data_IF_697276031564
#
_entry.id   IF_697276031564
#
_cell.length_a   1.000
_cell.length_b   1.000
_cell.length_c   1.000
_cell.angle_alpha   90.00
_cell.angle_beta   90.00
_cell.angle_gamma   90.00
#
_symmetry.space_group_name_H-M   'P 1'
#
loop_
_entity.id
_entity.type
_entity.pdbx_description
1 polymer ?
#
# COMPACT_ATOMS: atom_id res chain seq x y z
N UNK A 1 -14.21 -0.04 -36.01
CA UNK A 1 -13.17 -0.87 -35.01
C UNK A 1 -13.17 -0.52 -34.01
N UNK A 2 -13.33 -0.81 -32.64
CA UNK A 2 -13.42 -0.63 -31.48
C UNK A 2 -12.17 0.14 -31.44
N UNK A 3 -11.82 0.75 -30.86
CA UNK A 3 -10.77 0.98 -30.03
C UNK A 3 -10.76 -0.09 -28.56
N UNK A 4 -9.27 -0.64 -28.62
CA UNK A 4 -9.21 -1.30 -26.86
C UNK A 4 -9.37 -0.28 -26.09
N UNK A 5 -10.40 -0.01 -25.24
CA UNK A 5 -10.13 1.09 -23.97
C UNK A 5 -8.66 1.01 -23.76
N UNK A 6 -8.86 1.97 -23.62
CA UNK A 6 -6.60 2.91 -23.13
C UNK A 6 -7.25 2.16 -21.40
N UNK A 7 -6.63 1.37 -21.08
CA UNK A 7 -6.18 0.74 -19.33
C UNK A 7 -4.99 1.45 -18.71
N UNK A 8 -4.79 1.92 -17.83
CA UNK A 8 -5.99 2.38 -16.47
C UNK A 8 -7.21 3.73 -17.45
N UNK A 9 -8.46 3.78 -16.95
CA UNK A 9 -8.96 5.27 -17.50
C UNK A 9 -9.12 5.42 -15.91
N UNK A 10 -9.49 7.25 -16.49
CA UNK A 10 -10.05 7.98 -14.68
C UNK A 10 -11.68 8.06 -14.78
N UNK A 11 -11.80 7.29 -13.66
CA UNK A 11 -13.40 7.09 -14.20
C UNK A 11 -14.01 8.44 -13.44
N UNK A 12 -13.56 8.87 -12.20
CA UNK A 12 -14.12 9.87 -11.45
C UNK A 12 -12.89 10.51 -10.70
N UNK A 13 -13.07 11.75 -10.04
CA UNK A 13 -12.89 12.70 -8.93
C UNK A 13 -14.15 13.13 -8.22
N UNK A 14 -13.85 13.15 -6.84
CA UNK A 14 -14.47 13.86 -5.83
C UNK A 14 -13.63 14.64 -4.91
N UNK A 15 -14.37 15.71 -4.79
CA UNK A 15 -14.29 16.93 -4.39
C UNK A 15 -14.77 17.66 -3.58
N UNK A 16 -14.31 17.89 -2.41
CA UNK A 16 -15.15 18.04 -0.68
C UNK A 16 -14.24 17.98 0.64
N UNK A 17 -13.25 17.36 0.19
CA UNK A 17 -12.15 18.05 1.32
C UNK A 17 -11.72 19.31 0.79
N UNK A 18 -11.10 19.96 2.26
CA UNK A 18 -10.37 21.50 1.84
C UNK A 18 -8.48 21.33 1.87
N UNK A 19 -8.00 19.99 2.24
CA UNK A 19 -6.69 20.32 2.49
C UNK A 19 -6.17 18.97 2.07
N UNK A 20 -5.28 18.29 2.23
CA UNK A 20 -4.64 17.14 1.54
C UNK A 20 -5.08 15.49 2.19
N UNK A 21 -5.25 14.70 1.29
CA UNK A 21 -5.52 13.48 1.61
C UNK A 21 -4.68 13.31 1.73
N UNK A 22 -4.36 12.30 3.09
CA UNK A 22 -3.61 11.09 3.73
C UNK A 22 -3.72 9.85 3.27
N UNK A 23 -4.95 9.68 3.42
CA UNK A 23 -5.34 8.03 3.45
C UNK A 23 -6.26 7.53 2.55
N UNK A 24 -6.74 6.39 1.60
CA UNK A 24 -8.08 6.28 1.29
C UNK A 24 -8.21 4.54 1.37
N UNK A 25 -9.39 4.41 1.57
CA UNK A 25 -9.85 2.98 1.59
C UNK A 25 -10.97 2.36 0.83
N UNK A 26 -11.12 1.70 0.73
CA UNK A 26 -12.51 0.72 -0.31
C UNK A 26 -13.48 0.21 0.94
N UNK A 27 -14.56 0.47 0.74
CA UNK A 27 -15.23 -0.65 1.22
C UNK A 27 -15.14 -2.18 0.99
N UNK A 28 -15.23 -3.15 1.81
CA UNK A 28 -15.36 -4.57 1.31
C UNK A 28 -15.92 -5.38 0.35
N UNK A 29 -17.29 -4.46 -0.20
CA UNK A 29 -17.71 -4.85 -1.24
C UNK A 29 -18.17 -3.74 -2.53
N UNK A 30 -16.89 -3.00 -2.45
CA UNK A 30 -16.80 -1.80 -3.67
C UNK A 30 -16.99 -0.86 -3.97
N UNK A 31 -18.37 -0.42 -3.20
CA UNK A 31 -19.19 0.59 -3.29
C UNK A 31 -19.04 1.64 -3.06
N UNK A 32 -17.96 1.53 -1.75
CA UNK A 32 -18.02 2.96 -1.12
C UNK A 32 -16.10 3.15 -0.52
N UNK A 33 -16.42 4.54 -1.25
CA UNK A 33 -14.86 4.73 -0.31
C UNK A 33 -14.73 6.06 0.80
N UNK A 34 -13.82 5.22 1.67
CA UNK A 34 -13.36 6.16 2.82
C UNK A 34 -12.32 6.72 2.24
N UNK A 35 -12.11 8.15 2.97
CA UNK A 35 -10.89 9.54 2.77
C UNK A 35 -10.87 9.64 4.43
N UNK A 36 -9.45 9.61 4.47
CA UNK A 36 -8.99 11.25 5.54
C UNK A 36 -7.68 12.07 4.94
N UNK A 37 -8.33 13.17 6.07
CA UNK A 37 -7.80 14.26 5.05
C UNK A 37 -6.95 15.14 6.48
N UNK A 38 -6.06 16.31 6.36
CA UNK A 38 -5.36 17.08 6.81
C UNK A 38 -6.77 18.57 7.51
N UNK A 39 -7.33 18.43 6.75
CA UNK A 39 -8.98 18.82 7.08
C UNK A 39 -9.47 18.57 8.49
N UNK A 40 -9.32 17.81 9.11
CA UNK A 40 -9.72 16.96 10.14
C UNK A 40 -10.71 15.90 10.04
N UNK A 41 -11.12 15.98 9.25
CA UNK A 41 -12.63 15.25 8.62
C UNK A 41 -11.97 14.03 7.66
N UNK A 42 -13.08 13.05 8.26
CA UNK A 42 -13.49 12.25 7.10
C UNK A 42 -14.45 12.05 6.22
N UNK A 43 -14.38 11.99 4.97
CA UNK A 43 -15.56 11.71 4.17
C UNK A 43 -16.07 10.39 3.65
N UNK A 44 -17.12 9.57 3.52
CA UNK A 44 -17.06 8.59 2.72
C UNK A 44 -17.88 8.65 1.89
N UNK A 45 -17.52 8.55 0.31
CA UNK A 45 -18.45 8.54 -0.80
C UNK A 45 -18.95 7.61 -1.29
N UNK A 46 -20.10 7.58 -2.23
CA UNK A 46 -20.51 6.77 -2.47
C UNK A 46 -19.50 6.49 -4.45
N UNK A 47 -18.98 5.45 -4.64
CA UNK A 47 -18.86 5.15 -5.85
C UNK A 47 -19.85 5.30 -7.23
N UNK A 48 -21.12 5.57 -6.82
CA UNK A 48 -22.04 5.32 -7.98
C UNK A 48 -22.19 6.57 -8.16
N UNK A 49 -22.51 7.30 -9.09
CA UNK A 49 -22.70 8.62 -9.78
C UNK A 49 -23.77 9.41 -8.90
N UNK A 50 -23.71 10.56 -8.75
CA UNK A 50 -24.85 11.32 -8.11
C UNK A 50 -25.29 11.04 -6.55
N UNK A 51 -24.34 9.71 -5.85
CA UNK A 51 -24.89 10.12 -4.27
C UNK A 51 -24.22 10.98 -3.59
N UNK A 52 -24.79 10.95 -2.49
CA UNK A 52 -23.94 12.42 -1.93
C UNK A 52 -22.97 11.61 -1.30
N UNK A 53 -21.35 12.50 -0.53
CA UNK A 53 -20.75 12.37 0.34
C UNK A 53 -21.20 12.47 1.83
N UNK A 54 -20.95 11.65 2.43
CA UNK A 54 -21.00 12.08 3.93
C UNK A 54 -19.90 12.28 4.46
N UNK A 55 -19.67 13.67 5.58
CA UNK A 55 -18.25 14.46 6.39
C UNK A 55 -18.67 13.43 8.13
N UNK A 56 -17.46 13.39 8.45
CA UNK A 56 -17.75 12.79 10.05
C UNK A 56 -16.66 13.72 10.28
N UNK A 57 -17.07 14.24 11.80
CA UNK A 57 -16.81 15.61 12.31
C UNK A 57 -15.91 14.13 13.97
N UNK A 58 -15.22 14.78 14.69
CA UNK A 58 -14.72 14.41 16.16
C UNK A 58 -13.35 14.46 16.20
N UNK A 59 -12.43 14.17 15.01
CA UNK A 59 -10.89 13.99 15.46
C UNK A 59 -10.48 16.09 15.60
N UNK A 60 -9.97 16.29 16.30
CA UNK A 60 -9.13 17.18 16.60
C UNK A 60 -7.96 17.77 15.89
N UNK A 61 -7.49 17.05 15.17
CA UNK A 61 -6.07 17.60 14.48
C UNK A 61 -6.35 16.57 13.15
N UNK A 62 -5.10 16.40 12.18
CA UNK A 62 -4.86 16.02 10.97
C UNK A 62 -5.68 14.11 11.56
N UNK A 63 -6.13 13.98 10.25
CA UNK A 63 -6.42 12.45 10.29
C UNK A 63 -5.38 11.85 9.29
N UNK A 64 -4.84 10.81 10.02
CA UNK A 64 -3.76 10.30 9.62
C UNK A 64 -3.62 9.22 8.39
N UNK A 65 -4.74 8.53 9.17
CA UNK A 65 -4.87 7.10 8.32
C UNK A 65 -6.60 6.44 8.25
N UNK A 66 -7.12 6.03 7.78
CA UNK A 66 -8.84 5.46 7.43
C UNK A 66 -8.65 3.87 7.05
N UNK A 67 -9.42 3.30 7.31
CA UNK A 67 -9.55 1.70 7.07
C UNK A 67 -10.81 1.10 7.32
N UNK A 68 -11.63 0.46 6.56
CA UNK A 68 -12.84 -0.06 6.58
C UNK A 68 -12.26 -1.63 7.79
N UNK A 69 -13.50 -2.05 8.40
CA UNK A 69 -13.19 -3.40 8.77
C UNK A 69 -13.57 -4.43 7.80
N UNK A 70 -12.98 -5.94 7.86
CA UNK A 70 -12.93 -6.71 6.64
C UNK A 70 -14.97 -6.88 6.56
N UNK A 71 -15.16 -6.64 7.58
CA UNK A 71 -16.86 -6.96 7.27
C UNK A 71 -17.78 -5.83 6.43
N UNK A 72 -17.04 -4.30 6.88
CA UNK A 72 -17.30 -3.12 6.53
C UNK A 72 -18.54 -2.75 7.04
N UNK A 73 -18.72 -2.88 8.63
CA UNK A 73 -19.34 -2.59 9.49
C UNK A 73 -18.73 -1.57 10.15
N UNK A 74 -17.61 -1.52 10.55
CA UNK A 74 -16.78 -0.24 10.98
C UNK A 74 -16.00 0.46 10.24
N UNK A 75 -15.42 1.29 10.61
CA UNK A 75 -14.36 2.32 9.79
C UNK A 75 -13.28 3.13 10.94
N UNK A 76 -12.46 2.46 10.98
CA UNK A 76 -11.30 3.00 11.53
C UNK A 76 -10.83 4.03 11.15
N UNK A 77 -10.10 4.95 12.31
CA UNK A 77 -9.30 6.52 11.79
C UNK A 77 -8.32 6.96 12.97
N UNK A 78 -7.19 7.14 12.13
CA UNK A 78 -5.98 7.30 13.45
C UNK A 78 -5.85 8.71 12.77
N UNK A 79 -5.51 9.59 14.07
CA UNK A 79 -5.41 11.19 14.21
C UNK A 79 -3.91 11.31 14.60
N UNK A 80 -3.62 13.00 14.45
CA UNK A 80 -2.38 13.26 15.11
C UNK A 80 -2.70 13.71 16.60
N UNK A 81 -4.16 13.46 16.90
CA UNK A 81 -4.54 13.79 17.79
C UNK A 81 -4.24 12.67 19.07
N UNK A 82 -3.42 11.57 18.72
CA UNK A 82 -3.86 10.48 19.54
C UNK A 82 -4.55 9.61 19.77
N UNK A 83 -5.24 9.89 19.17
CA UNK A 83 -6.77 9.21 19.14
C UNK A 83 -6.84 8.25 18.41
N UNK A 84 -7.76 7.37 18.29
CA UNK A 84 -8.13 6.35 17.63
C UNK A 84 -9.74 6.27 17.21
N UNK A 85 -10.28 6.41 16.19
CA UNK A 85 -11.93 7.02 16.10
C UNK A 85 -12.80 5.18 15.51
N UNK A 86 -13.53 4.76 15.53
CA UNK A 86 -14.47 3.85 15.49
C UNK A 86 -15.56 4.55 14.90
N UNK A 87 -16.37 4.32 13.64
CA UNK A 87 -17.57 4.97 13.38
C UNK A 87 -17.73 3.78 12.09
N UNK A 88 -19.59 4.21 12.60
CA UNK A 88 -20.31 2.92 12.01
C UNK A 88 -20.15 3.86 10.77
N UNK A 89 -20.18 3.06 9.68
CA UNK A 89 -20.33 3.51 7.88
C UNK A 89 -22.13 4.14 7.30
N UNK A 90 -22.65 4.69 8.32
CA UNK A 90 -24.05 5.00 8.04
C UNK A 90 -23.92 6.47 7.92
N UNK A 91 -25.25 7.11 7.88
CA UNK A 91 -25.33 8.29 7.59
C UNK A 91 -25.02 9.62 8.81
N UNK A 92 -25.03 8.86 9.82
CA UNK A 92 -25.04 9.65 10.97
C UNK A 92 -23.72 9.92 11.65
N UNK A 93 -22.83 8.84 11.57
CA UNK A 93 -21.45 8.75 11.52
C UNK A 93 -21.03 8.63 13.20
N UNK A 94 -21.85 7.74 13.52
CA UNK A 94 -21.97 7.86 15.55
C UNK A 94 -20.15 6.90 15.53
N UNK A 95 -19.39 7.38 16.38
CA UNK A 95 -18.12 6.85 16.56
C UNK A 95 -17.77 7.16 17.98
N UNK A 96 -16.93 6.24 18.58
CA UNK A 96 -16.33 5.69 19.58
C UNK A 96 -14.86 6.22 19.49
N UNK A 97 -14.31 6.43 20.65
CA UNK A 97 -12.93 7.27 20.77
C UNK A 97 -11.96 6.72 22.06
N UNK A 98 -11.05 6.48 21.44
CA UNK A 98 -10.34 5.88 22.72
C UNK A 98 -8.66 6.69 22.21
N UNK A 99 -7.99 7.23 23.45
CA UNK A 99 -6.57 7.15 23.29
C UNK A 99 -5.58 6.03 23.02
N UNK A 100 -5.00 6.36 21.82
CA UNK A 100 -4.50 5.31 21.86
C UNK A 100 -2.63 5.08 21.85
N UNK A 101 -2.30 6.28 21.67
CA UNK A 101 -0.74 6.56 21.91
C UNK A 101 -0.33 7.74 22.70
N UNK A 102 0.83 8.27 22.83
CA UNK A 102 1.08 9.19 23.88
C UNK A 102 1.69 10.32 22.75
N UNK A 103 2.11 9.84 21.35
CA UNK A 103 2.43 10.84 19.82
C UNK A 103 1.81 10.50 18.66
N UNK A 104 1.54 11.43 17.62
CA UNK A 104 0.55 11.29 16.82
C UNK A 104 0.46 9.48 16.42
N UNK A 105 -0.44 9.43 16.25
CA UNK A 105 -0.55 7.94 15.58
C UNK A 105 -0.82 8.10 14.17
N UNK A 106 0.09 7.31 13.26
CA UNK A 106 0.62 7.23 11.81
C UNK A 106 -0.30 6.23 10.74
N UNK A 107 -0.55 5.09 11.24
CA UNK A 107 -1.11 4.55 10.38
C UNK A 107 -1.91 3.15 10.86
N UNK A 108 -3.56 2.82 10.80
CA UNK A 108 -4.14 1.86 11.25
C UNK A 108 -3.64 0.67 10.05
N UNK A 109 -3.98 -0.54 10.90
CA UNK A 109 -4.80 -1.56 10.07
C UNK A 109 -5.33 -2.85 11.01
N UNK A 110 -6.51 -3.28 10.49
CA UNK A 110 -7.39 -4.48 11.11
C UNK A 110 -6.65 -5.90 10.08
N UNK A 111 -6.62 -6.61 11.58
CA UNK A 111 -6.26 -8.13 10.69
C UNK A 111 -7.62 -8.51 10.21
N UNK A 112 -6.69 -9.54 9.21
CA UNK A 112 -8.21 -10.11 8.03
C UNK A 112 -9.57 -10.85 8.35
N UNK A 113 -9.16 -10.97 9.75
CA UNK A 113 -11.00 -11.94 10.32
C UNK A 113 -11.41 -10.56 10.92
N UNK A 114 -11.14 -9.10 11.05
CA UNK A 114 -11.51 -7.83 11.57
C UNK A 114 -11.48 -8.38 13.54
N UNK A 115 -10.83 -9.00 13.86
CA UNK A 115 -10.77 -9.32 15.45
C UNK A 115 -9.50 -7.97 16.20
N UNK A 116 -8.74 -7.61 15.16
CA UNK A 116 -7.56 -6.93 15.65
C UNK A 116 -7.25 -5.94 15.21
N UNK A 117 -6.95 -4.59 15.65
CA UNK A 117 -6.68 -3.41 14.97
C UNK A 117 -5.08 -2.95 15.40
N UNK A 118 -3.87 -2.82 14.55
CA UNK A 118 -2.83 -2.48 14.84
C UNK A 118 -2.47 -1.11 14.42
N UNK A 119 -1.89 -0.21 15.51
CA UNK A 119 -1.63 0.86 15.23
C UNK A 119 -0.46 1.38 15.47
N UNK A 120 0.41 2.39 14.47
CA UNK A 120 1.68 2.93 14.40
C UNK A 120 1.63 3.98 14.77
N UNK A 121 2.65 4.42 15.62
CA UNK A 121 2.85 5.51 16.07
C UNK A 121 4.54 6.42 16.03
N UNK A 122 4.37 7.97 16.20
CA UNK A 122 5.69 8.63 16.73
C UNK A 122 6.40 8.23 17.95
N UNK A 123 5.75 7.51 18.59
CA UNK A 123 6.04 6.84 20.49
C UNK A 123 7.22 6.00 19.71
N UNK A 124 7.25 5.47 18.84
CA UNK A 124 7.98 4.56 18.43
C UNK A 124 7.61 2.96 18.24
N UNK A 125 6.17 2.99 18.90
CA UNK A 125 5.56 1.65 19.29
C UNK A 125 4.40 1.30 18.28
N UNK A 126 4.05 -0.01 17.87
CA UNK A 126 3.08 -0.65 17.44
C UNK A 126 2.38 -1.15 18.66
N UNK A 127 0.59 -0.65 18.71
CA UNK A 127 -0.26 -1.55 19.79
C UNK A 127 -1.04 -2.48 18.65
N UNK A 128 -1.25 -3.19 19.49
CA UNK A 128 -2.46 -4.24 19.05
C UNK A 128 -3.58 -4.18 19.97
N UNK A 129 -4.78 -4.08 19.71
CA UNK A 129 -6.01 -3.48 20.12
C UNK A 129 -7.09 -4.92 19.93
N UNK A 130 -7.98 -5.64 20.90
CA UNK A 130 -8.97 -6.24 20.20
C UNK A 130 -10.28 -5.56 20.15
N UNK A 131 -10.82 -5.86 18.59
CA UNK A 131 -12.12 -4.82 18.27
C UNK A 131 -13.34 -5.26 18.98
N UNK A 132 -13.65 -7.09 19.43
CA UNK A 132 -14.62 -7.54 20.22
C UNK A 132 -14.76 -6.65 21.44
N UNK A 133 -13.61 -6.42 22.47
CA UNK A 133 -13.95 -5.83 23.81
C UNK A 133 -13.34 -4.50 23.86
N UNK A 134 -12.93 -4.27 22.82
CA UNK A 134 -12.44 -2.64 22.44
C UNK A 134 -10.92 -2.24 23.53
N UNK A 135 -10.22 -3.37 23.72
CA UNK A 135 -9.17 -3.35 24.96
C UNK A 135 -8.14 -3.41 24.08
N UNK A 136 -6.80 -2.62 24.88
CA UNK A 136 -5.30 -2.64 24.50
C UNK A 136 -4.80 -4.71 25.24
N UNK A 137 -4.29 -5.05 24.04
CA UNK A 137 -3.56 -6.13 24.10
C UNK A 137 -1.77 -6.31 24.92
N UNK A 138 -1.43 -5.66 23.20
CA UNK A 138 -0.16 -5.79 23.57
C UNK A 138 0.75 -4.40 22.90
N UNK A 139 1.73 -4.31 22.99
CA UNK A 139 2.40 -3.10 22.46
C UNK A 139 3.89 -3.79 22.11
N UNK A 140 4.40 -3.37 20.64
CA UNK A 140 5.56 -4.15 19.99
C UNK A 140 6.54 -2.62 20.33
N UNK A 141 7.78 -3.03 20.47
CA UNK A 141 8.81 -2.14 21.18
C UNK A 141 10.11 -2.47 20.39
N UNK A 142 11.03 -1.77 19.45
CA UNK A 142 12.40 -2.23 19.45
C UNK A 142 12.60 -1.46 17.82
N UNK A 143 11.57 -0.01 17.88
CA UNK A 143 12.02 0.76 16.59
C UNK A 143 12.53 1.91 17.54
N UNK A 144 13.39 2.39 16.69
CA UNK A 144 14.45 3.41 17.80
C UNK A 144 13.79 5.14 17.07
N UNK A 145 13.13 4.95 16.47
CA UNK A 145 12.47 6.45 15.40
C UNK A 145 11.02 6.13 15.16
N UNK A 146 10.22 6.98 14.20
CA UNK A 146 8.63 7.24 14.35
C UNK A 146 8.52 5.79 13.75
N UNK A 147 7.81 5.48 13.40
CA UNK A 147 6.54 3.95 13.35
C UNK A 147 5.96 4.92 12.35
N UNK A 148 6.03 4.58 11.15
CA UNK A 148 5.42 5.19 9.54
C UNK A 148 4.01 4.55 9.58
N UNK A 149 4.19 2.97 9.21
CA UNK A 149 3.42 2.36 9.01
C UNK A 149 3.31 0.77 9.57
N UNK A 150 2.12 0.37 9.86
CA UNK A 150 2.35 -1.36 10.11
C UNK A 150 1.33 -1.91 9.58
N UNK A 151 0.94 -3.32 9.36
CA UNK A 151 0.43 -3.85 8.93
C UNK A 151 0.16 -5.26 9.03
N UNK A 152 -0.79 -5.82 8.94
CA UNK A 152 -0.97 -7.51 9.45
C UNK A 152 -0.65 -8.46 8.33
N UNK A 153 -0.53 -9.40 7.63
CA UNK A 153 -0.19 -10.31 7.28
C UNK A 153 -2.11 -11.16 6.53
N UNK A 154 -2.15 -11.50 5.56
CA UNK A 154 -3.24 -12.14 5.10
C UNK A 154 -3.68 -13.15 6.44
N UNK A 155 -2.80 -13.81 6.32
CA UNK A 155 -3.15 -14.99 7.27
C UNK A 155 -2.96 -14.94 9.58
N UNK A 156 -2.66 -13.00 9.53
CA UNK A 156 -3.13 -12.37 10.73
C UNK A 156 -1.79 -12.78 11.28
N UNK A 157 -0.94 -13.57 11.43
CA UNK A 157 0.19 -14.13 12.16
C UNK A 157 1.14 -13.38 12.19
N UNK A 158 1.57 -12.36 11.08
CA UNK A 158 2.52 -11.15 11.05
C UNK A 158 2.03 -10.13 11.25
N UNK A 159 2.78 -9.18 11.82
CA UNK A 159 2.63 -7.60 11.59
C UNK A 159 4.43 -7.16 10.91
N UNK A 160 4.30 -6.64 9.38
CA UNK A 160 5.35 -5.29 9.14
C UNK A 160 5.26 -4.06 9.58
N UNK A 161 6.48 -3.24 9.88
CA UNK A 161 5.86 -1.94 10.32
C UNK A 161 7.52 -1.17 9.57
N UNK A 162 7.21 -0.48 9.35
CA UNK A 162 8.62 0.98 8.89
C UNK A 162 8.78 2.00 9.44
N UNK A 163 9.55 2.13 9.55
CA UNK A 163 9.96 3.25 10.41
C UNK A 163 11.10 4.08 9.86
N UNK A 164 11.11 5.42 10.30
CA UNK A 164 12.26 6.46 10.49
C UNK A 164 13.59 6.32 10.49
N UNK A 165 13.46 4.78 11.33
CA UNK A 165 15.00 3.93 11.84
C UNK A 165 15.92 3.47 10.13
N UNK A 166 15.00 3.63 9.41
CA UNK A 166 15.63 3.63 7.88
C UNK A 166 15.61 1.53 8.05
N UNK A 167 14.39 1.14 8.97
CA UNK A 167 14.46 -0.75 9.39
C UNK A 167 12.94 -0.68 8.93
N UNK A 168 12.86 -1.99 8.49
CA UNK A 168 11.37 -2.37 8.51
C UNK A 168 11.67 -3.46 9.06
N UNK A 169 10.64 -4.18 10.18
CA UNK A 169 10.49 -4.73 10.96
C UNK A 169 9.31 -6.32 10.36
N UNK A 170 9.54 -7.34 10.96
CA UNK A 170 8.64 -8.46 11.01
C UNK A 170 8.63 -8.90 11.93
N UNK A 171 7.21 -8.59 13.06
CA UNK A 171 6.69 -9.34 14.12
C UNK A 171 5.89 -10.76 13.95
N UNK A 172 6.22 -11.42 15.06
CA UNK A 172 5.10 -13.13 14.96
C UNK A 172 4.15 -12.23 16.28
N UNK A 173 2.71 -12.12 15.75
CA UNK A 173 1.75 -11.49 16.64
C UNK A 173 1.47 -12.96 17.98
N UNK A 174 2.06 -14.11 17.44
CA UNK A 174 1.88 -15.11 18.87
C UNK A 174 2.90 -15.22 20.39
N UNK A 175 4.19 -14.40 19.37
CA UNK A 175 5.20 -14.61 20.29
C UNK A 175 5.51 -13.32 20.58
N UNK A 176 4.81 -11.94 20.03
CA UNK A 176 5.30 -10.97 20.56
C UNK A 176 6.58 -10.34 20.36
N UNK A 177 7.21 -10.99 19.49
CA UNK A 177 8.54 -10.96 18.87
C UNK A 177 8.85 -10.46 17.29
N UNK A 178 10.14 -9.99 17.60
CA UNK A 178 10.73 -9.44 15.89
C UNK A 178 11.44 -10.35 15.75
N UNK A 179 10.67 -11.24 14.35
CA UNK A 179 11.68 -12.16 13.71
C UNK A 179 12.70 -11.90 12.99
N UNK A 180 12.45 -10.77 12.10
CA UNK A 180 13.10 -10.10 11.11
C UNK A 180 13.25 -8.89 10.93
N UNK A 181 14.28 -8.28 10.69
CA UNK A 181 14.77 -7.04 10.38
C UNK A 181 15.45 -6.46 9.15
N UNK A 182 14.92 -5.88 8.30
CA UNK A 182 15.24 -5.43 7.06
C UNK A 182 15.97 -3.73 7.18
N UNK A 183 17.29 -3.84 6.86
CA UNK A 183 17.96 -2.31 7.00
C UNK A 183 17.88 -1.59 5.70
N UNK A 184 17.59 -0.52 5.62
CA UNK A 184 18.26 0.03 3.94
C UNK A 184 19.32 1.59 4.64
N UNK A 185 20.23 1.37 3.96
CA UNK A 185 21.06 2.04 4.47
C UNK A 185 20.81 3.74 3.73
N UNK A 186 20.34 3.87 2.34
CA UNK A 186 19.94 5.11 1.78
C UNK A 186 18.72 5.83 2.53
N UNK A 187 17.50 5.33 2.66
CA UNK A 187 16.34 5.93 3.10
C UNK A 187 15.53 5.52 3.95
N UNK A 188 14.63 5.97 4.69
CA UNK A 188 13.94 4.67 5.21
C UNK A 188 12.21 4.95 4.34
N UNK A 189 11.32 3.76 4.82
CA UNK A 189 10.19 3.62 4.28
C UNK A 189 9.09 4.59 5.02
N UNK A 190 8.07 4.92 3.95
CA UNK A 190 7.23 5.84 4.22
C UNK A 190 6.12 4.86 4.62
N UNK A 191 5.67 3.55 4.00
CA UNK A 191 4.54 2.53 3.60
C UNK A 191 5.73 1.12 3.45
N UNK A 192 4.94 0.19 3.97
CA UNK A 192 5.35 -1.01 4.11
C UNK A 192 3.80 -1.84 3.72
N UNK A 193 3.62 -2.93 3.24
CA UNK A 193 2.48 -3.79 2.62
C UNK A 193 2.43 -4.93 2.45
N UNK A 194 1.83 -6.52 2.83
CA UNK A 194 2.28 -7.66 2.43
C UNK A 194 1.51 -7.42 1.05
N UNK A 195 1.72 -8.75 0.16
CA UNK A 195 1.28 -9.29 -0.97
C UNK A 195 0.36 -10.25 -0.70
N UNK A 196 -1.16 -10.57 -1.49
CA UNK A 196 -1.96 -11.06 -1.19
C UNK A 196 -2.29 -12.71 -0.69
N UNK A 197 -0.64 -13.42 -0.80
CA UNK A 197 0.03 -14.08 -0.40
C UNK A 197 0.71 -14.59 0.75
N UNK A 198 0.72 -13.04 1.31
CA UNK A 198 1.89 -12.81 2.67
C UNK A 198 3.02 -13.70 2.41
N UNK A 199 4.06 -14.12 1.55
CA UNK A 199 5.06 -14.49 1.11
C UNK A 199 5.81 -12.99 0.77
N UNK A 200 5.41 -11.96 0.37
CA UNK A 200 6.41 -10.96 -0.13
C UNK A 200 5.73 -9.40 0.48
N UNK A 201 6.79 -8.97 0.90
CA UNK A 201 6.33 -7.05 1.41
C UNK A 201 6.60 -6.24 0.68
N UNK A 202 5.95 -4.91 -0.18
CA UNK A 202 6.65 -4.39 -0.59
C UNK A 202 6.75 -2.98 0.07
N UNK A 203 7.97 -1.66 -0.21
CA UNK A 203 8.08 -0.86 0.80
C UNK A 203 8.81 0.19 0.03
N UNK A 204 7.53 1.40 0.29
CA UNK A 204 7.31 2.77 -0.60
C UNK A 204 8.91 3.38 0.38
N UNK A 205 9.77 3.59 -0.70
CA UNK A 205 11.06 4.72 -0.02
C UNK A 205 11.38 6.13 -0.45
N UNK A 206 11.74 6.78 0.91
CA UNK A 206 11.93 8.27 1.13
C UNK A 206 13.17 8.31 -0.09
N UNK A 207 13.48 7.72 -0.54
CA UNK A 207 14.67 7.41 -1.34
C UNK A 207 14.72 7.09 -2.87
N UNK A 208 13.11 7.56 -3.04
CA UNK A 208 12.68 7.46 -4.44
C UNK A 208 12.11 6.05 -5.05
N UNK A 209 12.47 4.98 -4.15
CA UNK A 209 12.43 3.57 -4.63
C UNK A 209 11.58 2.55 -4.34
N UNK A 210 11.10 1.43 -4.93
CA UNK A 210 10.09 1.05 -4.65
C UNK A 210 11.13 -0.35 -4.22
N UNK A 211 11.24 -1.62 -3.30
CA UNK A 211 11.35 -2.57 -2.69
C UNK A 211 10.56 -3.47 -2.76
N UNK A 212 10.76 -5.00 -2.99
CA UNK A 212 10.31 -5.89 -2.66
C UNK A 212 10.67 -6.74 -2.08
N UNK A 213 10.56 -7.24 -1.05
CA UNK A 213 10.98 -8.24 0.23
C UNK A 213 10.36 -9.84 -0.15
N UNK A 214 11.41 -11.16 0.41
CA UNK A 214 10.81 -11.91 0.31
C UNK A 214 11.20 -12.12 1.75
N UNK A 215 9.68 -12.58 2.43
CA UNK A 215 10.23 -12.76 3.89
C UNK A 215 10.56 -13.98 4.58
N UNK A 216 10.54 -15.07 3.73
CA UNK A 216 10.99 -16.62 3.94
C UNK A 216 12.27 -16.78 3.95
N UNK A 217 12.94 -15.74 3.10
CA UNK A 217 14.39 -16.25 2.69
C UNK A 217 15.32 -15.05 3.23
N UNK A 218 14.30 -13.53 3.67
CA UNK A 218 14.64 -12.40 4.07
C UNK A 218 16.36 -11.65 3.06
N UNK A 219 15.44 -11.86 1.64
CA UNK A 219 16.22 -11.34 0.52
C UNK A 219 15.42 -10.00 0.29
N UNK A 220 16.22 -9.36 -0.55
CA UNK A 220 15.29 -8.46 -1.44
C UNK A 220 15.36 -9.08 -2.89
N UNK A 221 14.15 -8.66 -3.69
CA UNK A 221 14.00 -9.76 -4.77
C UNK A 221 13.94 -9.05 -5.88
N UNK A 222 13.15 -7.94 -6.01
CA UNK A 222 13.18 -6.29 -6.57
C UNK A 222 13.15 -4.85 -6.04
N UNK A 223 14.28 -4.32 -7.17
CA UNK A 223 14.39 -3.06 -6.62
C UNK A 223 14.09 -1.86 -7.65
N UNK A 224 12.96 -0.96 -7.33
CA UNK A 224 12.31 -0.38 -8.69
C UNK A 224 12.78 1.34 -8.37
N UNK A 225 13.58 2.12 -9.40
CA UNK A 225 13.81 3.40 -9.10
C UNK A 225 13.06 4.21 -9.88
N UNK A 226 11.82 3.94 -9.89
CA UNK A 226 10.93 4.66 -11.11
C UNK A 226 10.51 5.86 -11.08
N UNK A 227 10.70 6.56 -9.78
CA UNK A 227 9.98 7.90 -9.04
C UNK A 227 11.33 9.19 -8.88
N UNK A 228 10.99 10.32 -9.53
CA UNK A 228 11.61 11.10 -9.27
C UNK A 228 11.58 11.96 -7.84
N UNK A 229 10.48 11.82 -7.21
CA UNK A 229 10.22 12.39 -5.96
C UNK A 229 9.74 10.59 -4.91
N UNK A 230 10.33 10.76 -3.64
CA UNK A 230 9.61 10.07 -2.56
C UNK A 230 8.60 9.67 -2.72
N UNK A 231 8.16 7.93 -2.78
CA UNK A 231 6.80 7.01 -2.44
C UNK A 231 6.64 7.04 -1.48
N UNK A 232 5.13 7.68 -1.08
CA UNK A 232 4.53 7.71 -0.28
C UNK A 232 3.84 6.74 0.44
N UNK A 233 3.08 5.37 -0.79
CA UNK A 233 2.40 5.05 -0.21
C UNK A 233 2.67 3.63 -1.63
N UNK A 234 2.06 2.40 -1.10
CA UNK A 234 1.81 1.23 -2.31
C UNK A 234 0.89 0.51 -1.68
N UNK A 235 0.15 0.02 -3.07
CA UNK A 235 -0.68 -0.90 -2.83
C UNK A 235 -0.68 -2.18 -3.54
N UNK A 236 -0.87 -3.17 -3.10
CA UNK A 236 -0.87 -4.62 -4.55
C UNK A 236 -2.04 -4.76 -4.83
N UNK A 237 -2.25 -4.84 -6.19
CA UNK A 237 -3.48 -5.91 -6.61
C UNK A 237 -3.79 -7.26 -5.84
N UNK A 238 -5.04 -6.97 -6.12
CA UNK A 238 -5.26 -8.48 -5.51
C UNK A 238 -5.29 -9.94 -5.81
N UNK A 239 -4.32 -9.35 -7.47
CA UNK A 239 -3.75 -10.72 -7.66
C UNK A 239 -2.49 -11.12 -7.96
N UNK A 240 -1.71 -10.37 -7.10
CA UNK A 240 -0.33 -10.12 -7.01
C UNK A 240 0.54 -9.83 -7.70
N UNK A 241 0.09 -9.97 -8.78
CA UNK A 241 1.36 -9.74 -10.23
C UNK A 241 1.01 -8.19 -10.34
N UNK A 242 0.57 -7.02 -9.86
CA UNK A 242 0.78 -5.55 -10.29
C UNK A 242 1.03 -4.87 -8.42
N UNK A 243 1.57 -4.16 -8.59
CA UNK A 243 2.04 -3.27 -7.84
C UNK A 243 1.45 -1.80 -8.23
N UNK A 244 0.61 -1.00 -7.34
CA UNK A 244 0.54 0.32 -7.68
C UNK A 244 1.14 1.40 -6.88
N UNK A 245 2.03 2.57 -7.03
CA UNK A 245 2.95 3.19 -6.13
C UNK A 245 2.32 4.85 -6.40
N UNK A 246 2.24 5.55 -5.47
CA UNK A 246 1.81 6.96 -5.26
C UNK A 246 3.18 7.72 -4.42
N UNK A 247 3.58 8.80 -5.55
CA UNK A 247 4.75 9.49 -5.11
C UNK A 247 4.51 11.16 -5.11
N UNK A 248 5.63 11.82 -4.50
CA UNK A 248 5.75 13.42 -4.07
C UNK A 248 5.97 13.53 -5.49
N UNK A 249 6.36 12.86 -6.87
CA UNK A 249 6.53 13.56 -7.91
C UNK A 249 5.43 14.13 -8.67
N UNK A 250 3.89 13.70 -8.18
CA UNK A 250 2.34 13.95 -8.70
C UNK A 250 1.90 12.84 -9.44
N UNK A 251 2.90 11.81 -9.59
CA UNK A 251 2.40 10.54 -10.76
C UNK A 251 2.06 9.00 -9.63
N UNK A 252 1.51 8.39 -10.32
CA UNK A 252 0.93 7.09 -9.80
C UNK A 252 1.72 6.36 -10.86
N UNK A 253 2.21 4.83 -10.45
CA UNK A 253 2.97 4.22 -11.53
C UNK A 253 2.44 2.85 -11.48
N UNK A 254 2.23 1.85 -12.16
CA UNK A 254 1.66 0.86 -12.10
C UNK A 254 2.82 0.09 -12.63
N UNK A 255 3.41 -1.37 -12.01
CA UNK A 255 3.95 -1.75 -11.87
C UNK A 255 3.79 -3.45 -12.01
N UNK A 256 4.57 -4.23 -13.42
CA UNK A 256 4.24 -5.60 -13.17
C UNK A 256 5.32 -6.49 -12.66
N UNK A 257 5.11 -7.05 -11.66
CA UNK A 257 5.83 -7.86 -10.74
C UNK A 257 6.48 -9.03 -11.23
N UNK A 258 5.71 -9.44 -12.08
CA UNK A 258 6.07 -11.06 -12.98
C UNK A 258 7.22 -10.63 -13.71
N UNK A 259 6.63 -9.58 -14.63
CA UNK A 259 7.88 -9.42 -15.65
C UNK A 259 8.98 -7.70 -14.97
N UNK A 260 9.07 -7.47 -13.99
CA UNK A 260 9.56 -6.74 -13.20
C UNK A 260 9.96 -5.45 -13.70
N UNK A 261 8.76 -4.88 -14.58
CA UNK A 261 8.85 -3.64 -15.13
C UNK A 261 7.93 -2.32 -14.68
N UNK A 262 8.30 -1.50 -15.40
CA UNK A 262 6.83 -0.46 -14.96
C UNK A 262 6.09 -0.56 -16.29
N UNK A 263 4.60 -0.35 -16.20
CA UNK A 263 3.98 -0.73 -17.24
C UNK A 263 3.22 0.52 -17.77
N UNK A 264 2.57 1.10 -16.80
CA UNK A 264 1.80 2.90 -16.76
C UNK A 264 2.29 3.51 -15.57
N UNK A 265 2.35 4.92 -16.24
CA UNK A 265 2.50 6.35 -15.59
C UNK A 265 1.39 6.88 -15.65
N UNK A 266 0.38 7.30 -14.70
CA UNK A 266 -0.54 8.09 -14.37
C UNK A 266 -0.45 9.60 -13.81
N UNK A 267 -0.61 10.43 -14.80
CA UNK A 267 -1.06 11.80 -13.84
C UNK A 267 -2.58 12.44 -13.80
N UNK A 268 -2.95 12.76 -12.91
CA UNK A 268 -3.99 13.57 -12.69
C UNK A 268 -4.09 14.09 -11.65
N UNK A 269 -3.45 14.21 -10.94
CA UNK A 269 -3.37 14.91 -9.16
C UNK A 269 -2.18 16.09 -10.09
N UNK A 270 -3.04 17.48 -9.06
CA UNK A 270 -1.46 18.78 -9.77
C UNK A 270 -0.56 18.70 -8.71
N UNK A 271 -0.44 17.82 -7.77
CA UNK A 271 0.53 18.11 -6.91
C UNK A 271 1.31 16.47 -6.23
N UNK A 272 1.91 16.47 -5.05
CA UNK A 272 2.49 15.47 -4.48
C UNK A 272 0.74 14.24 -4.41
N UNK A 273 1.20 12.78 -4.84
CA UNK A 273 0.13 11.77 -4.15
C UNK A 273 0.60 10.96 -3.03
N UNK A 274 -0.35 11.45 -2.19
CA UNK A 274 0.10 10.69 -0.22
C UNK A 274 -0.14 9.07 -0.51
N UNK A 275 -1.82 8.63 -1.23
CA UNK A 275 -2.25 7.38 -0.80
C UNK A 275 -2.60 7.09 -2.20
N UNK A 276 -2.56 5.45 -2.18
CA UNK A 276 -3.38 4.85 -3.13
C UNK A 276 -3.64 3.43 -2.71
N UNK A 277 -5.03 2.53 -3.15
CA UNK A 277 -5.50 1.70 -2.88
C UNK A 277 -5.90 0.77 -3.90
N UNK A 278 -6.00 -0.33 -4.02
CA UNK A 278 -6.83 -1.10 -4.71
C UNK A 278 -8.08 -1.31 -4.03
N UNK A 279 -9.23 -1.53 -4.79
CA UNK A 279 -10.85 -1.86 -4.32
C UNK A 279 -10.05 -3.51 -4.31
N UNK A 280 -10.99 -4.56 -3.42
CA UNK A 280 -11.09 -6.13 -3.47
C UNK A 280 -11.07 -6.90 -4.42
N UNK A 281 -11.92 -6.37 -5.57
CA UNK A 281 -12.15 -6.91 -6.72
C UNK A 281 -11.33 -6.96 -7.61
N UNK A 282 -10.17 -5.51 -7.38
CA UNK A 282 -8.54 -4.97 -8.48
C UNK A 282 -9.53 -4.06 -9.69
N UNK A 283 -10.58 -4.09 -9.68
CA UNK A 283 -11.31 -3.55 -10.97
C UNK A 283 -11.16 -2.03 -10.76
N UNK A 284 -11.10 -1.77 -9.42
CA UNK A 284 -10.97 -0.26 -9.23
C UNK A 284 -9.64 0.10 -8.43
N UNK A 285 -9.04 1.33 -8.72
CA UNK A 285 -8.39 1.92 -7.59
C UNK A 285 -8.36 3.15 -7.10
N UNK A 286 -8.33 3.75 -6.19
CA UNK A 286 -8.25 5.11 -5.71
C UNK A 286 -7.23 6.00 -5.30
N UNK A 287 -6.80 7.06 -5.53
CA UNK A 287 -5.72 7.91 -5.23
C UNK A 287 -6.07 9.13 -4.64
N UNK A 288 -5.15 9.77 -3.48
CA UNK A 288 -5.18 11.39 -3.16
C UNK A 288 -4.12 11.71 -2.35
N UNK A 289 -3.97 12.92 -2.88
CA UNK A 289 -3.12 13.81 -3.45
C UNK A 289 -2.80 15.28 -2.36
N UNK A 290 -2.00 15.93 -2.79
CA UNK A 290 -1.84 17.30 -2.07
C UNK A 290 -2.86 18.44 -2.37
N UNK A 291 -3.49 17.93 -3.87
CA UNK A 291 -4.66 19.04 -4.48
C UNK A 291 -6.00 18.77 -3.86
N UNK A 292 -5.87 17.80 -2.47
CA UNK A 292 -7.28 17.94 -1.83
C UNK A 292 -8.66 17.18 -2.50
N UNK A 293 -7.96 16.53 -3.60
CA UNK A 293 -8.72 15.70 -4.42
C UNK A 293 -8.66 14.13 -4.36
N UNK A 294 -9.68 13.47 -4.86
CA UNK A 294 -9.36 12.11 -4.76
C UNK A 294 -9.62 11.76 -5.83
N UNK A 295 -8.98 10.90 -6.73
CA UNK A 295 -8.87 10.11 -8.37
C UNK A 295 -9.82 8.45 -7.84
N UNK A 296 -10.60 8.25 -8.54
CA UNK A 296 -11.10 6.79 -8.99
C UNK A 296 -11.07 6.57 -10.35
N UNK A 297 -10.16 5.37 -10.44
CA UNK A 297 -9.20 4.93 -11.44
C UNK A 297 -10.32 3.48 -11.82
N UNK A 298 -10.29 3.21 -13.17
CA UNK A 298 -10.69 1.70 -13.68
C UNK A 298 -9.74 0.79 -14.35
N UNK A 299 -9.55 -0.06 -13.60
CA UNK A 299 -8.28 -0.98 -14.75
C UNK A 299 -9.07 -2.19 -14.97
N UNK A 300 -8.61 -3.16 -16.00
CA UNK A 300 -8.88 -4.39 -16.44
C UNK A 300 -7.65 -5.36 -16.72
N UNK A 301 -6.86 -5.12 -15.72
CA UNK A 301 -5.84 -6.16 -15.60
C UNK A 301 -6.20 -7.59 -15.94
N UNK A 302 -7.17 -8.37 -15.23
CA UNK A 302 -7.51 -9.93 -14.98
C UNK A 302 -8.06 -9.84 -16.87
N UNK A 303 -8.96 -9.01 -17.49
CA UNK A 303 -9.07 -9.21 -18.75
C UNK A 303 -7.98 -9.70 -19.70
N UNK A 304 -6.77 -9.87 -19.41
CA UNK A 304 -6.11 -9.79 -20.46
C UNK A 304 -5.28 -11.39 -19.86
N UNK A 305 -6.01 -12.19 -21.27
CA UNK A 305 -5.05 -13.27 -21.43
C UNK A 305 -4.00 -13.22 -21.70
N UNK A 306 -3.10 -13.88 -20.62
CA UNK A 306 -1.15 -13.75 -20.62
C UNK A 306 -0.80 -14.38 -22.39
N UNK A 307 -1.40 -14.78 -23.43
CA UNK A 307 -1.77 -14.81 -24.81
C UNK A 307 -1.41 -13.85 -25.67
N UNK A 308 -2.47 -12.53 -24.77
CA UNK A 308 -2.67 -11.65 -25.90
C UNK A 308 -1.38 -10.62 -25.30
N UNK A 309 -1.26 -10.58 -24.35
CA UNK A 309 -0.03 -9.89 -23.66
C UNK A 309 1.49 -10.24 -24.50
N UNK A 310 1.26 -11.77 -24.99
CA UNK A 310 2.55 -12.57 -25.23
C UNK A 310 2.58 -11.71 -27.33
N UNK A 311 1.24 -11.70 -27.35
CA UNK A 311 1.51 -11.60 -29.24
C UNK A 311 1.40 -9.97 -29.14
N UNK A 312 0.95 -9.19 -28.58
CA UNK A 312 1.23 -7.72 -28.23
C UNK A 312 2.83 -7.12 -28.13
N UNK A 313 3.38 -7.98 -27.60
CA UNK A 313 5.15 -7.90 -27.05
C UNK A 313 5.80 -8.08 -28.10
N UNK A 314 5.34 -9.48 -28.67
CA UNK A 314 5.81 -9.49 -30.05
C UNK A 314 5.65 -8.91 -31.22
N UNK A 315 4.95 -8.21 -30.80
CA UNK A 315 4.54 -6.63 -32.19
C UNK A 315 5.25 -5.76 -32.05
N UNK A 316 5.82 -5.31 -30.23
CA UNK A 316 6.73 -4.46 -29.99
C UNK A 316 8.10 -4.10 -29.89
N UNK A 317 8.79 -5.41 -30.03
CA UNK A 317 10.02 -6.38 -30.36
C UNK A 317 10.35 -5.50 -32.11
N UNK A 318 9.41 -5.08 -32.75
CA UNK A 318 10.10 -4.79 -33.74
C UNK A 318 10.46 -3.17 -34.15
N UNK A 319 9.74 -2.49 -32.90
CA UNK A 319 9.69 -1.28 -33.02
C UNK A 319 10.78 -0.28 -32.16
N UNK A 320 11.09 -0.79 -31.15
CA UNK A 320 11.91 0.14 -29.56
C UNK A 320 13.18 -0.43 -29.80
N UNK A 321 13.85 0.52 -29.75
CA UNK A 321 15.64 -0.28 -29.32
C UNK A 321 15.36 -0.51 -27.24
N UNK A 322 15.89 -1.56 -27.11
CA UNK A 322 16.00 -2.24 -25.65
C UNK A 322 16.38 -1.37 -25.26
N UNK A 323 15.94 -1.40 -23.61
CA UNK A 323 16.05 -0.21 -22.88
C UNK A 323 17.41 -1.34 -22.41
N UNK A 324 18.50 -0.35 -21.88
CA UNK A 324 19.55 -0.66 -21.08
C UNK A 324 19.85 -1.40 -20.21
N UNK A 325 20.23 -3.14 -20.25
CA UNK A 325 20.69 -3.40 -18.81
C UNK A 325 21.15 -2.80 -17.71
N UNK A 326 21.29 -1.73 -17.81
CA UNK A 326 21.61 -1.07 -16.32
C UNK A 326 20.23 -0.84 -15.88
N UNK A 327 19.26 -0.30 -16.05
CA UNK A 327 18.10 -0.13 -15.60
C UNK A 327 17.69 -1.48 -14.25
N UNK A 328 18.12 -2.51 -14.42
CA UNK A 328 17.71 -3.83 -14.17
C UNK A 328 18.42 -4.30 -13.03
N UNK A 329 19.93 -3.79 -12.63
CA UNK A 329 20.61 -4.22 -11.57
C UNK A 329 21.29 -3.43 -10.91
N UNK A 330 21.35 -3.70 -9.35
CA UNK A 330 21.83 -2.99 -8.05
C UNK A 330 23.43 -3.17 -8.74
N UNK A 331 23.78 -2.29 -8.41
CA UNK A 331 25.39 -2.28 -8.95
C UNK A 331 25.97 -2.02 -7.64
N UNK A 332 25.99 -3.38 -7.49
CA UNK A 332 27.20 -4.09 -5.73
C UNK A 332 28.69 -3.20 -5.85
N UNK A 333 28.92 -2.95 -5.12
CA UNK A 333 30.89 -2.72 -4.75
C UNK A 333 31.20 -4.25 -4.55
N UNK A 334 32.11 -4.05 -5.06
CA UNK A 334 33.25 -4.95 -5.01
C UNK A 334 33.51 -6.45 -4.58
N UNK A 335 34.42 -7.12 -4.91
CA UNK A 335 34.49 -8.28 -5.93
C UNK A 335 34.95 -9.18 -4.84
N UNK A 336 34.07 -10.53 -4.55
CA UNK A 336 34.73 -11.92 -3.99
C UNK A 336 33.81 -12.77 -5.72
N UNK A 337 34.86 -13.97 -5.24
CA UNK A 337 34.87 -14.86 -6.10
C UNK A 337 33.11 -15.78 -6.14
N UNK A 338 32.39 -16.06 -6.83
CA UNK A 338 31.44 -16.80 -6.57
C UNK A 338 30.17 -16.78 -8.08
N UNK A 339 30.53 -17.59 -8.53
CA UNK A 339 30.21 -18.52 -9.75
C UNK A 339 28.48 -17.37 -10.43
N UNK A 340 28.99 -17.26 -12.09
CA UNK A 340 27.65 -16.53 -12.73
C UNK A 340 26.76 -17.27 -12.26
N UNK A 341 25.37 -17.34 -11.73
CA UNK A 341 24.43 -18.13 -12.38
C UNK A 341 23.78 -17.35 -13.35
N UNK A 342 23.47 -18.13 -14.48
CA UNK A 342 22.61 -17.50 -15.86
C UNK A 342 21.49 -17.12 -15.79
N UNK A 343 20.84 -16.63 -16.88
CA UNK A 343 19.44 -16.10 -16.58
C UNK A 343 18.20 -17.05 -16.74
N UNK A 344 19.07 -18.59 -17.48
CA UNK A 344 18.43 -19.45 -17.00
C UNK A 344 17.64 -20.40 -15.98
N UNK A 345 19.08 -20.27 -14.90
CA UNK A 345 18.42 -20.32 -13.40
C UNK A 345 17.35 -19.92 -12.86
N UNK A 346 17.16 -18.51 -12.90
CA UNK A 346 16.74 -17.11 -12.20
C UNK A 346 15.04 -17.94 -12.90
N UNK A 347 15.05 -17.88 -14.36
CA UNK A 347 13.50 -18.35 -14.79
C UNK A 347 13.41 -20.19 -14.00
N UNK A 348 13.84 -20.64 -14.16
CA UNK A 348 13.96 -22.12 -13.72
C UNK A 348 13.36 -22.10 -12.46
N UNK A 349 13.73 -21.02 -11.13
CA UNK A 349 13.87 -21.00 -10.16
C UNK A 349 12.43 -20.10 -9.75
N UNK A 350 11.89 -19.30 -10.54
CA UNK A 350 10.46 -18.61 -11.04
C UNK A 350 9.69 -19.78 -11.06
N UNK A 351 9.74 -20.47 -12.37
CA UNK A 351 9.07 -21.73 -12.58
C UNK A 351 8.79 -22.60 -11.59
N UNK A 352 9.43 -23.22 -10.85
CA UNK A 352 9.61 -24.05 -9.60
C UNK A 352 8.81 -23.47 -8.82
N UNK A 353 8.34 -21.69 -8.00
CA UNK A 353 8.43 -21.34 -7.17
C UNK A 353 6.21 -21.40 -7.81
N UNK A 354 6.23 -21.29 -8.91
CA UNK A 354 4.89 -21.25 -9.47
C UNK A 354 4.72 -22.56 -9.48
N UNK A 355 4.99 -23.45 -9.43
CA UNK A 355 4.35 -24.78 -9.71
C UNK A 355 4.02 -25.73 -8.07
N UNK A 356 5.00 -24.73 -7.31
CA UNK A 356 4.98 -25.28 -5.60
C UNK A 356 3.45 -24.54 -5.06
N UNK A 357 3.01 -23.76 -5.90
CA UNK A 357 1.52 -22.76 -5.63
C UNK A 357 -0.07 -23.42 -6.06
N UNK A 358 0.42 -24.35 -6.97
CA UNK A 358 -0.75 -25.47 -7.24
C UNK A 358 -0.80 -26.15 -6.22
#
# INVERSE_FOLDING_TARGET
MASAPEDPVLERYFKGHKAAITSVDFSPNGKQLATASWDTFLMLWNCKPQARAFRYVGHKDVVTSVQFSPLGNLLASASRDRTIRLWIPDKRGKSSEFKAHTAPVRSIDFSADGQFLATASEDKSIKVWNMYRQRFLYSLYRHTHWVRCAKFSPDGRLIVSCSEDKTIKIWDTTNKQCVNNFSDSVGFANFVGFNPTGTCIASAGSDHTVKIWDIRVNKLLQHYQVHSGGVNCVSFHPSGNYLITASSDGTLKILDLLEGRLIYTLQGHTGPVFTVSFSKGGDLFSSGGADAQVLLWRTNFDGLNCKDIIKRNLKRLHFDSSPHLVDIYPRTPHPHEGKIETVEDFFLHLLRLIQSLR
#
